data_IF_717185383355
#
_entry.id   IF_717185383355
#
_cell.length_a   1.000
_cell.length_b   1.000
_cell.length_c   1.000
_cell.angle_alpha   90.00
_cell.angle_beta   90.00
_cell.angle_gamma   90.00
#
_symmetry.space_group_name_H-M   'P 1'
#
loop_
_entity.id
_entity.type
_entity.pdbx_description
1 polymer ?
#
# COMPACT_ATOMS: atom_id res chain seq x y z
N UNK A 1 -3.01 0.43 1.57
CA UNK A 1 -2.63 -0.58 1.14
C UNK A 1 -1.37 -1.40 1.55
N UNK A 2 -1.03 -2.48 1.06
CA UNK A 2 -0.36 -3.56 1.34
C UNK A 2 0.88 -3.55 0.20
N UNK A 3 2.33 -3.93 0.71
CA UNK A 3 3.21 -4.38 -0.43
C UNK A 3 2.51 -5.49 -1.09
N UNK A 4 2.58 -5.35 -2.75
CA UNK A 4 2.74 -6.18 -3.16
C UNK A 4 3.83 -6.88 -4.35
N UNK A 5 4.97 -6.35 -4.29
CA UNK A 5 5.82 -6.27 -5.52
C UNK A 5 7.41 -5.80 -4.78
N UNK A 6 8.43 -5.70 -5.37
CA UNK A 6 9.26 -4.96 -5.40
C UNK A 6 10.11 -5.13 -6.60
N UNK A 7 10.29 -3.79 -7.15
CA UNK A 7 11.38 -3.77 -8.46
C UNK A 7 12.67 -3.43 -8.37
N UNK A 8 13.73 -4.21 -8.54
CA UNK A 8 15.19 -3.61 -8.45
C UNK A 8 15.51 -3.07 -9.52
N UNK A 9 15.79 -1.00 -8.77
CA UNK A 9 16.47 -1.05 -10.12
C UNK A 9 17.61 -0.46 -10.54
N UNK A 10 18.49 -1.28 -9.33
CA UNK A 10 19.71 -1.47 -9.39
C UNK A 10 20.07 -2.57 -8.64
N UNK A 11 20.68 -3.63 -9.25
CA UNK A 11 21.32 -4.85 -8.67
C UNK A 11 21.97 -4.58 -7.59
N UNK A 12 22.74 -3.30 -7.53
CA UNK A 12 24.32 -3.69 -6.60
C UNK A 12 25.37 -4.62 -6.83
N UNK A 13 26.32 -4.90 -6.19
CA UNK A 13 27.35 -5.71 -6.89
C UNK A 13 28.20 -6.49 -5.36
N UNK A 14 28.88 -7.10 -5.44
CA UNK A 14 29.63 -7.72 -3.89
C UNK A 14 29.31 -8.01 -3.25
N UNK A 15 28.27 -8.59 -3.46
CA UNK A 15 26.93 -9.23 -2.08
C UNK A 15 27.59 -10.21 -2.25
N UNK A 16 28.64 -11.03 -0.53
CA UNK A 16 28.42 -12.27 -0.19
C UNK A 16 27.59 -13.25 -0.02
N UNK A 17 26.61 -12.63 0.73
CA UNK A 17 25.33 -13.10 1.63
C UNK A 17 24.41 -12.07 1.15
N UNK A 18 23.17 -12.42 1.53
CA UNK A 18 22.17 -11.59 1.05
C UNK A 18 21.96 -10.68 2.35
N UNK A 19 21.63 -8.95 1.42
CA UNK A 19 21.66 -8.18 2.73
C UNK A 19 20.66 -7.80 3.32
N UNK A 20 20.58 -7.21 4.64
CA UNK A 20 19.31 -6.74 5.42
C UNK A 20 18.52 -6.29 4.03
N UNK A 21 17.16 -6.14 4.30
CA UNK A 21 16.30 -5.17 3.74
C UNK A 21 15.93 -4.32 5.38
N UNK A 22 15.43 -3.16 5.10
CA UNK A 22 15.09 -2.14 6.20
C UNK A 22 14.07 -1.47 5.06
N UNK A 23 12.46 -1.73 5.22
CA UNK A 23 11.62 -1.01 5.09
C UNK A 23 10.75 0.32 5.56
N UNK A 24 11.08 1.85 4.83
CA UNK A 24 10.77 2.55 6.01
C UNK A 24 9.40 3.38 5.44
N UNK A 25 8.80 3.68 5.74
CA UNK A 25 7.66 4.41 5.34
C UNK A 25 7.32 5.45 6.18
N UNK A 26 7.25 6.89 5.58
CA UNK A 26 6.22 8.18 5.91
C UNK A 26 4.74 8.51 5.91
N UNK A 27 4.18 7.57 5.49
CA UNK A 27 2.92 7.37 5.29
C UNK A 27 1.51 6.45 6.70
N UNK A 28 2.38 6.20 7.18
CA UNK A 28 1.81 5.27 8.26
C UNK A 28 1.58 3.93 8.03
N UNK A 29 2.57 3.52 6.95
CA UNK A 29 2.04 2.06 6.97
C UNK A 29 3.26 1.11 7.75
N UNK A 30 3.04 0.29 8.06
CA UNK A 30 3.81 -0.67 9.10
C UNK A 30 4.03 -2.39 8.71
N UNK A 31 4.77 -2.86 8.98
CA UNK A 31 4.91 -4.36 9.38
C UNK A 31 4.98 -4.97 7.61
N UNK A 32 5.98 -4.13 7.12
CA UNK A 32 6.68 -4.96 5.77
C UNK A 32 7.82 -5.44 6.10
N UNK A 33 7.77 -6.97 5.01
CA UNK A 33 9.18 -7.61 5.07
C UNK A 33 9.40 -7.99 4.32
N UNK A 34 10.55 -7.87 3.95
CA UNK A 34 11.25 -8.63 2.68
C UNK A 34 12.19 -9.37 2.68
N UNK A 35 12.41 -10.22 2.07
CA UNK A 35 14.04 -10.87 1.79
C UNK A 35 15.03 -10.98 0.90
N UNK A 36 16.03 -10.23 0.29
CA UNK A 36 16.25 -10.19 -0.81
C UNK A 36 17.15 -11.68 -1.43
N UNK A 37 16.95 -11.37 -2.48
CA UNK A 37 17.42 -12.61 -3.38
C UNK A 37 19.06 -12.43 -4.41
N UNK A 38 19.69 -13.14 -4.03
CA UNK A 38 20.98 -12.91 -5.07
C UNK A 38 21.18 -13.44 -5.81
N UNK A 39 21.77 -13.24 -7.18
CA UNK A 39 22.46 -14.34 -7.99
C UNK A 39 23.50 -14.94 -7.66
N UNK A 40 23.83 -16.73 -7.76
CA UNK A 40 24.58 -17.00 -7.23
C UNK A 40 25.65 -17.31 -8.43
N UNK A 41 24.99 -16.88 -9.55
CA UNK A 41 26.47 -17.16 -10.67
C UNK A 41 26.96 -15.28 -11.20
N UNK A 42 26.43 -14.36 -10.67
CA UNK A 42 26.74 -13.64 -11.21
C UNK A 42 27.10 -12.24 -9.97
N UNK A 43 28.40 -12.07 -9.86
CA UNK A 43 28.86 -10.99 -8.58
C UNK A 43 28.44 -10.67 -7.94
N UNK A 44 27.29 -11.07 -7.02
CA UNK A 44 27.09 -10.97 -5.52
C UNK A 44 25.96 -9.85 -5.63
N UNK A 45 25.14 -10.13 -7.26
CA UNK A 45 23.70 -9.02 -7.54
C UNK A 45 22.44 -9.37 -6.64
N UNK A 46 21.54 -8.61 -6.53
CA UNK A 46 20.34 -8.66 -5.34
C UNK A 46 19.48 -8.70 -7.17
N UNK A 47 18.52 -10.17 -7.51
CA UNK A 47 18.28 -9.78 -8.38
C UNK A 47 16.18 -9.65 -8.03
N UNK A 48 16.23 -9.72 -6.67
CA UNK A 48 14.68 -9.61 -6.28
C UNK A 48 14.67 -9.52 -4.70
N UNK A 49 13.59 -9.76 -4.37
CA UNK A 49 13.21 -9.38 -2.99
C UNK A 49 11.69 -10.09 -2.94
N UNK A 50 12.07 -11.02 -1.85
CA UNK A 50 10.41 -12.02 -1.48
C UNK A 50 9.92 -11.12 -1.07
N UNK A 51 8.60 -11.29 -0.85
CA UNK A 51 7.72 -10.73 0.29
C UNK A 51 7.41 -11.91 1.36
N UNK A 52 8.03 -11.52 2.96
CA UNK A 52 7.51 -12.55 3.60
C UNK A 52 6.59 -11.99 4.97
N UNK A 53 6.19 -10.65 4.95
CA UNK A 53 5.33 -10.15 5.48
C UNK A 53 4.96 -8.73 4.39
N UNK A 54 3.49 -8.69 3.83
CA UNK A 54 3.37 -7.45 2.99
C UNK A 54 3.02 -6.08 4.20
N UNK A 55 2.80 -6.59 5.12
CA UNK A 55 2.07 -5.10 6.02
C UNK A 55 1.13 -4.76 6.10
N UNK A 56 0.72 -3.49 5.73
CA UNK A 56 -0.57 -2.92 6.26
C UNK A 56 -0.47 -1.34 6.29
N UNK A 57 -1.06 -0.41 5.70
CA UNK A 57 -1.97 0.70 6.01
C UNK A 57 -1.03 2.07 5.13
N UNK A 58 -0.35 1.03 4.20
CA UNK A 58 0.86 1.77 3.35
C UNK A 58 -0.31 2.58 1.96
N UNK A 59 0.02 4.36 2.32
CA UNK A 59 -0.87 5.00 1.86
C UNK A 59 -0.17 5.63 0.31
N UNK A 60 1.47 5.51 0.57
CA UNK A 60 2.55 5.95 -0.59
C UNK A 60 3.39 4.88 -0.20
N UNK A 61 4.20 4.63 -1.37
CA UNK A 61 5.46 2.99 -1.81
C UNK A 61 6.46 4.12 -0.77
N UNK A 62 6.60 2.62 0.31
CA UNK A 62 7.72 2.53 1.30
C UNK A 62 9.29 2.89 0.70
N UNK A 63 9.92 3.47 1.21
CA UNK A 63 11.32 3.16 1.15
C UNK A 63 12.20 2.32 1.08
N UNK A 64 12.83 1.65 0.62
CA UNK A 64 13.22 -0.01 0.52
C UNK A 64 15.00 0.43 0.79
N UNK A 65 15.64 -0.20 1.74
CA UNK A 65 17.15 -0.02 1.52
C UNK A 65 17.75 -1.37 2.37
N UNK A 66 19.20 -1.18 1.39
CA UNK A 66 19.77 -3.09 1.73
C UNK A 66 20.89 -2.62 2.47
N UNK A 67 21.44 -3.02 3.65
CA UNK A 67 22.23 -3.20 4.13
C UNK A 67 23.46 -4.47 4.81
N UNK A 68 24.45 -4.51 4.68
CA UNK A 68 25.10 -5.68 5.00
C UNK A 68 25.29 -6.19 3.67
N UNK A 69 25.18 -7.69 3.84
CA UNK A 69 26.13 -8.58 2.82
C UNK A 69 27.74 -8.40 2.15
N UNK A 70 28.26 -7.42 2.92
CA UNK A 70 29.44 -6.88 2.12
C UNK A 70 29.58 -6.56 1.03
N UNK A 71 28.31 -6.12 -0.16
CA UNK A 71 28.10 -5.49 -1.06
C UNK A 71 27.53 -4.11 -0.81
N UNK A 72 27.60 -3.62 -1.83
CA UNK A 72 26.71 -2.11 -1.99
C UNK A 72 26.06 -1.66 -3.49
N UNK A 73 25.04 -0.60 -3.33
CA UNK A 73 24.83 -0.05 -4.52
C UNK A 73 23.13 -0.86 -5.09
N UNK A 74 23.20 -1.56 -3.81
CA UNK A 74 21.27 -2.12 -4.56
C UNK A 74 20.51 -0.93 -3.83
N UNK A 75 19.32 -1.08 -4.87
CA UNK A 75 18.35 -0.15 -4.81
C UNK A 75 16.86 -0.81 -5.55
N UNK A 76 15.56 -0.73 -4.81
CA UNK A 76 14.30 -1.27 -5.11
C UNK A 76 13.34 -0.33 -5.20
N UNK A 77 12.55 -0.47 -5.32
CA UNK A 77 11.08 0.22 -5.41
C UNK A 77 9.94 -0.88 -4.99
N UNK A 78 9.79 -0.36 -3.82
CA UNK A 78 8.12 -0.98 -3.35
C UNK A 78 7.08 -0.80 -3.97
N UNK A 79 6.10 -1.51 -4.47
CA UNK A 79 4.83 -1.47 -5.14
C UNK A 79 3.83 -1.98 -4.22
N UNK A 80 2.92 -1.24 -4.06
CA UNK A 80 1.51 -0.93 -3.12
C UNK A 80 0.46 -1.03 -3.84
N UNK A 81 -0.19 -1.96 -3.43
CA UNK A 81 -1.55 -2.14 -3.53
C UNK A 81 -2.81 -0.89 -2.95
N UNK A 82 -2.90 0.01 -3.81
CA UNK A 82 -4.09 0.82 -3.29
C UNK A 82 -5.26 0.36 -3.80
N UNK A 83 -6.19 -0.26 -2.58
CA UNK A 83 -7.38 -0.31 -2.99
C UNK A 83 -7.79 0.56 -3.08
N UNK A 84 -8.56 1.04 -4.54
CA UNK A 84 -9.41 1.89 -5.10
C UNK A 84 -10.85 1.50 -4.54
N UNK A 85 -11.19 2.01 -3.21
CA UNK A 85 -12.80 2.23 -2.96
C UNK A 85 -12.93 2.96 -3.72
N UNK A 86 -13.87 2.18 -4.66
CA UNK A 86 -15.11 2.80 -5.49
C UNK A 86 -16.25 2.17 -4.95
N UNK A 87 -17.03 3.05 -4.10
CA UNK A 87 -18.11 3.29 -2.90
C UNK A 87 -19.25 3.54 -4.36
N UNK A 88 -20.27 2.70 -3.98
CA UNK A 88 -21.45 3.73 -4.98
C UNK A 88 -22.49 4.13 -3.75
N UNK A 89 -22.33 5.29 -3.20
CA UNK A 89 -23.84 5.37 -1.98
C UNK A 89 -25.48 5.52 -2.85
N UNK A 90 -26.29 4.79 -3.29
CA UNK A 90 -27.19 5.44 -3.62
C UNK A 90 -28.47 5.47 -2.35
N UNK A 91 -28.86 6.84 -3.07
CA UNK A 91 -29.37 7.39 -1.69
C UNK A 91 -31.02 6.99 -2.22
N UNK A 92 -32.11 6.98 -1.58
CA UNK A 92 -33.81 7.10 -2.09
C UNK A 92 -34.51 8.02 -0.65
N UNK A 93 -34.70 9.36 -2.08
CA UNK A 93 -35.40 10.37 -1.35
C UNK A 93 -36.83 10.23 -1.50
N UNK A 94 -37.49 10.34 -0.60
CA UNK A 94 -39.31 10.33 -0.73
C UNK A 94 -39.74 11.86 -0.36
N UNK A 95 -40.30 12.05 -1.06
CA UNK A 95 -40.82 13.25 -0.64
C UNK A 95 -41.18 14.42 -1.69
N UNK A 96 -42.54 15.07 -1.96
CA UNK A 96 -43.48 15.92 -2.73
C UNK A 96 -42.90 17.77 -2.37
N UNK A 97 -41.69 18.08 -1.19
CA UNK A 97 -41.65 19.54 -1.08
C UNK A 97 -40.47 19.87 -2.05
N UNK A 98 -40.60 21.25 -1.96
CA UNK A 98 -39.38 21.84 -2.69
C UNK A 98 -37.79 21.59 -2.29
N UNK A 99 -37.38 20.96 -1.16
CA UNK A 99 -36.69 20.59 -0.59
C UNK A 99 -36.35 19.10 0.35
N UNK A 100 -35.61 18.02 0.04
CA UNK A 100 -35.17 17.03 0.56
C UNK A 100 -33.91 17.37 1.18
N UNK A 101 -34.26 16.67 2.53
CA UNK A 101 -33.14 16.92 3.75
C UNK A 101 -32.71 15.54 4.28
N UNK A 102 -31.67 15.05 4.48
CA UNK A 102 -31.46 13.26 4.99
C UNK A 102 -30.35 12.86 5.52
N UNK A 103 -30.44 12.23 6.24
CA UNK A 103 -29.06 11.95 6.81
C UNK A 103 -28.57 10.39 6.31
N UNK A 104 -27.38 10.59 5.76
CA UNK A 104 -26.11 9.45 5.58
C UNK A 104 -25.87 8.70 7.20
N UNK A 105 -25.75 7.43 6.46
CA UNK A 105 -24.54 6.46 7.32
C UNK A 105 -23.94 5.46 6.95
N UNK A 106 -22.66 5.60 6.59
CA UNK A 106 -22.29 4.27 5.63
C UNK A 106 -21.16 3.23 6.65
N UNK A 107 -20.51 2.20 6.39
CA UNK A 107 -19.60 1.57 6.78
C UNK A 107 -18.74 1.32 5.22
N UNK A 108 -17.75 1.79 5.27
CA UNK A 108 -16.99 1.09 3.92
C UNK A 108 -16.06 -0.20 4.37
N UNK A 109 -16.55 -1.18 3.51
CA UNK A 109 -15.71 -1.86 3.63
C UNK A 109 -15.01 -2.51 2.04
N UNK A 110 -13.30 -2.51 2.75
CA UNK A 110 -12.29 -2.60 1.36
C UNK A 110 -12.74 -4.38 1.33
N UNK A 111 -12.56 -4.95 0.09
CA UNK A 111 -12.80 -6.41 -0.11
C UNK A 111 -11.60 -6.48 0.03
N UNK A 112 -10.10 -6.35 0.50
CA UNK A 112 -8.94 -6.66 0.40
C UNK A 112 -8.27 -6.68 1.99
N UNK A 113 -9.05 -5.43 2.75
CA UNK A 113 -8.64 -4.95 3.88
C UNK A 113 -9.74 -4.66 4.52
N UNK A 114 -10.17 -5.20 6.11
CA UNK A 114 -10.91 -5.09 6.68
C UNK A 114 -10.66 -3.40 7.61
N UNK A 115 -11.17 -2.50 6.46
CA UNK A 115 -11.04 -1.26 6.86
C UNK A 115 -12.57 -0.88 7.09
N UNK A 116 -12.90 -0.94 8.40
CA UNK A 116 -14.49 -0.08 8.75
C UNK A 116 -13.85 0.99 8.90
N UNK A 117 -14.78 1.89 8.56
CA UNK A 117 -14.70 3.90 8.74
C UNK A 117 -16.18 4.12 8.49
N UNK A 118 -16.77 4.25 9.82
CA UNK A 118 -18.06 5.12 10.07
C UNK A 118 -18.38 6.60 9.23
N UNK A 119 -18.85 7.00 8.15
CA UNK A 119 -18.84 8.00 8.17
C UNK A 119 -20.22 8.41 8.25
N UNK A 120 -20.47 9.75 8.40
CA UNK A 120 -21.91 10.76 8.99
C UNK A 120 -22.19 11.46 8.72
N UNK A 121 -23.27 12.21 7.95
CA UNK A 121 -23.59 13.61 7.40
C UNK A 121 -24.76 13.58 7.00
N UNK A 122 -24.95 15.23 6.42
CA UNK A 122 -26.68 15.52 6.13
C UNK A 122 -26.57 15.76 4.70
N UNK A 123 -27.42 15.52 4.07
CA UNK A 123 -27.44 15.91 2.73
C UNK A 123 -28.77 16.82 2.42
N UNK A 124 -28.56 18.12 1.83
CA UNK A 124 -29.51 19.13 1.66
C UNK A 124 -29.80 18.89 -0.21
N UNK A 125 -30.72 18.90 -0.58
CA UNK A 125 -30.76 18.99 -2.16
C UNK A 125 -32.39 20.14 -2.25
N UNK A 126 -32.09 21.04 -2.79
CA UNK A 126 -33.14 22.05 -2.95
C UNK A 126 -33.58 22.04 -5.03
N UNK A 127 -34.27 22.20 -5.21
CA UNK A 127 -34.97 22.34 -6.67
C UNK A 127 -34.48 23.86 -6.76
N UNK A 128 -34.13 23.75 -8.17
CA UNK A 128 -33.60 25.10 -8.47
C UNK A 128 -34.80 25.38 -9.51
#
# INVERSE_FOLDING_TARGET
>A
GEIVGFVITNPGSGYSIAPSITITDSGGGTGGVGTAVLNETDAGQVTGVVITNPGSGYVIAPTVSFSGGGGSGAIATATIDTATVTDSVTFTLTGSSSSLTGQYSGVWKSTTTSCASQTQGTITLSRL
#
